data_IF_064484028986
#
_entry.id   IF_064484028986
#
_cell.length_a   1.000
_cell.length_b   1.000
_cell.length_c   1.000
_cell.angle_alpha   90.00
_cell.angle_beta   90.00
_cell.angle_gamma   90.00
#
_symmetry.space_group_name_H-M   'P 1'
#
loop_
_entity.id
_entity.type
_entity.pdbx_description
1 polymer ?
#
# COMPACT_ATOMS: atom_id res chain seq x y z
N UNK A 1 36.68 -63.02 -63.31
CA UNK A 1 37.45 -63.90 -62.54
C UNK A 1 38.76 -63.02 -62.02
N UNK A 2 38.87 -62.40 -60.64
CA UNK A 2 40.24 -62.01 -60.40
C UNK A 2 41.31 -62.72 -60.57
N UNK A 3 42.46 -62.40 -61.30
CA UNK A 3 43.89 -62.88 -61.57
C UNK A 3 44.21 -63.81 -59.91
N UNK A 4 44.58 -65.08 -60.49
CA UNK A 4 45.80 -65.74 -59.00
C UNK A 4 46.45 -64.57 -58.41
N UNK A 5 46.16 -64.05 -57.47
CA UNK A 5 47.08 -63.68 -56.52
C UNK A 5 48.13 -64.16 -56.52
N UNK A 6 49.88 -63.96 -56.79
CA UNK A 6 50.89 -64.70 -55.91
C UNK A 6 50.61 -65.00 -54.53
N UNK A 7 50.49 -66.30 -54.03
CA UNK A 7 50.41 -66.18 -52.63
C UNK A 7 52.21 -66.30 -52.36
N UNK A 8 52.15 -64.87 -51.52
CA UNK A 8 53.36 -64.34 -50.46
C UNK A 8 53.64 -65.15 -49.55
N UNK A 9 54.81 -65.77 -49.26
CA UNK A 9 55.05 -66.99 -48.67
C UNK A 9 56.33 -66.36 -47.52
N UNK A 10 55.82 -66.81 -46.21
CA UNK A 10 56.70 -66.05 -45.32
C UNK A 10 58.41 -65.96 -45.24
N UNK A 11 58.66 -67.18 -46.37
CA UNK A 11 59.83 -67.11 -46.83
C UNK A 11 60.22 -66.29 -47.36
N UNK A 12 59.29 -66.08 -48.40
CA UNK A 12 59.64 -64.94 -49.55
C UNK A 12 59.86 -63.69 -49.08
N UNK A 13 58.91 -63.29 -48.21
CA UNK A 13 58.94 -62.08 -47.17
C UNK A 13 60.49 -62.14 -46.27
N UNK A 14 60.77 -63.31 -45.42
CA UNK A 14 62.11 -63.04 -45.33
C UNK A 14 63.29 -63.31 -46.08
N UNK A 15 63.14 -63.09 -47.28
CA UNK A 15 64.07 -63.14 -48.30
C UNK A 15 64.51 -61.73 -48.62
N UNK A 16 63.23 -61.21 -48.58
CA UNK A 16 62.79 -59.73 -48.79
C UNK A 16 64.16 -58.67 -48.30
N UNK A 17 63.15 -58.97 -46.93
CA UNK A 17 63.49 -58.24 -45.53
C UNK A 17 64.97 -58.63 -45.84
N UNK A 18 65.85 -59.53 -45.71
CA UNK A 18 66.97 -59.90 -45.50
C UNK A 18 67.71 -59.34 -46.28
N UNK A 19 67.86 -59.29 -47.75
CA UNK A 19 68.12 -58.63 -48.82
C UNK A 19 67.97 -56.86 -48.45
N UNK A 20 66.95 -56.46 -47.86
CA UNK A 20 66.77 -55.10 -47.63
C UNK A 20 67.77 -54.66 -46.68
N UNK A 21 68.87 -55.65 -45.79
CA UNK A 21 69.48 -55.78 -45.08
C UNK A 21 69.50 -55.58 -43.27
N UNK A 22 67.81 -56.38 -43.48
CA UNK A 22 67.54 -56.42 -41.74
C UNK A 22 67.81 -57.64 -41.68
N UNK A 23 68.19 -57.50 -40.45
CA UNK A 23 68.81 -58.70 -39.52
C UNK A 23 67.95 -59.80 -39.43
N UNK A 24 68.27 -61.08 -39.74
CA UNK A 24 67.39 -62.27 -40.47
C UNK A 24 66.38 -62.71 -38.98
N UNK A 25 66.69 -62.78 -38.38
CA UNK A 25 66.26 -63.17 -36.62
C UNK A 25 64.77 -61.91 -37.04
N UNK A 26 65.27 -60.82 -36.96
CA UNK A 26 64.14 -59.45 -37.48
C UNK A 26 62.88 -60.16 -38.41
N UNK A 27 63.69 -60.18 -39.33
CA UNK A 27 63.16 -60.59 -40.74
C UNK A 27 62.14 -61.56 -40.46
N UNK A 28 62.38 -62.68 -40.07
CA UNK A 28 61.53 -64.19 -39.78
C UNK A 28 60.65 -63.32 -38.98
N UNK A 29 60.73 -62.52 -37.76
CA UNK A 29 59.51 -62.31 -36.68
C UNK A 29 58.17 -61.34 -37.83
N UNK A 30 58.87 -60.07 -38.62
CA UNK A 30 58.61 -59.20 -39.17
C UNK A 30 57.23 -60.00 -40.38
N UNK A 31 57.97 -60.86 -41.13
CA UNK A 31 57.62 -62.08 -41.66
C UNK A 31 56.16 -62.76 -41.32
N UNK A 32 56.37 -63.20 -40.06
CA UNK A 32 55.49 -64.00 -39.24
C UNK A 32 54.32 -63.15 -39.05
N UNK A 33 54.72 -61.85 -38.23
CA UNK A 33 53.80 -60.83 -38.47
C UNK A 33 52.43 -60.36 -39.11
N UNK A 34 53.67 -60.38 -40.53
CA UNK A 34 52.78 -59.92 -41.67
C UNK A 34 51.87 -61.13 -42.26
N UNK A 35 52.05 -62.68 -42.53
CA UNK A 35 51.25 -64.03 -42.43
C UNK A 35 50.41 -63.73 -41.71
N UNK A 36 50.34 -63.59 -40.60
CA UNK A 36 49.21 -63.57 -39.34
C UNK A 36 48.36 -62.27 -39.23
N UNK A 37 48.48 -61.44 -40.09
CA UNK A 37 47.33 -60.00 -40.10
C UNK A 37 47.90 -59.36 -39.03
N UNK A 38 49.11 -59.72 -37.76
CA UNK A 38 49.63 -58.63 -36.46
C UNK A 38 49.49 -57.55 -37.12
N UNK A 39 50.16 -57.52 -37.86
CA UNK A 39 50.27 -55.76 -38.30
C UNK A 39 49.03 -54.90 -38.94
N UNK A 40 47.57 -55.80 -39.59
CA UNK A 40 46.71 -55.16 -39.85
C UNK A 40 46.12 -54.94 -38.33
N UNK A 41 45.68 -55.96 -37.43
CA UNK A 41 45.22 -55.32 -36.62
C UNK A 41 45.84 -54.34 -35.52
N UNK A 42 46.95 -54.12 -35.55
CA UNK A 42 47.74 -53.43 -34.65
C UNK A 42 46.83 -51.14 -35.30
N UNK A 43 47.12 -51.42 -36.36
CA UNK A 43 46.26 -50.24 -37.51
C UNK A 43 45.14 -49.87 -36.90
N UNK A 44 44.17 -51.07 -37.07
CA UNK A 44 42.49 -51.23 -36.16
C UNK A 44 42.99 -50.71 -34.89
N UNK A 45 43.48 -50.93 -34.14
CA UNK A 45 43.54 -50.83 -32.56
C UNK A 45 44.11 -49.24 -32.65
N UNK A 46 45.07 -48.94 -33.13
CA UNK A 46 45.56 -47.71 -32.81
C UNK A 46 44.26 -46.78 -33.76
N UNK A 47 44.11 -46.80 -34.94
CA UNK A 47 42.26 -46.46 -34.95
C UNK A 47 41.66 -46.30 -34.54
N UNK A 48 41.32 -47.47 -33.26
CA UNK A 48 40.29 -47.60 -32.07
C UNK A 48 40.62 -46.53 -31.21
N UNK A 49 41.68 -46.87 -30.43
CA UNK A 49 42.02 -45.62 -29.37
C UNK A 49 42.13 -44.55 -29.54
N UNK A 50 42.49 -43.72 -30.87
CA UNK A 50 42.35 -42.59 -31.50
C UNK A 50 40.97 -42.15 -31.21
N UNK A 51 40.16 -42.72 -32.19
CA UNK A 51 38.43 -42.71 -31.88
C UNK A 51 38.09 -42.09 -30.47
N UNK A 52 38.31 -43.51 -29.60
CA UNK A 52 38.34 -43.06 -28.36
C UNK A 52 38.24 -42.17 -27.95
N UNK A 53 40.23 -41.77 -27.80
CA UNK A 53 40.28 -40.86 -26.73
C UNK A 53 39.65 -39.33 -27.61
N UNK A 54 39.25 -39.10 -29.15
CA UNK A 54 38.52 -38.01 -29.42
C UNK A 54 37.11 -38.27 -28.75
N UNK A 55 36.43 -39.12 -28.80
CA UNK A 55 35.03 -39.41 -28.45
C UNK A 55 35.20 -38.65 -26.77
N UNK A 56 35.93 -39.14 -25.82
CA UNK A 56 36.23 -38.62 -24.63
C UNK A 56 36.63 -37.17 -24.21
N UNK A 57 37.61 -36.63 -25.19
CA UNK A 57 37.72 -35.38 -24.92
C UNK A 57 36.53 -34.18 -25.44
N UNK A 58 35.26 -34.82 -26.40
CA UNK A 58 34.30 -34.08 -26.75
C UNK A 58 33.17 -34.44 -26.25
N UNK A 59 33.41 -35.45 -25.44
CA UNK A 59 32.13 -35.19 -24.31
C UNK A 59 33.03 -34.73 -23.43
N UNK A 60 34.14 -34.45 -23.01
CA UNK A 60 34.45 -33.22 -21.41
C UNK A 60 34.31 -32.21 -22.09
N UNK A 61 34.25 -32.22 -23.59
CA UNK A 61 34.18 -30.32 -23.48
C UNK A 61 32.65 -29.86 -23.74
N UNK A 62 31.93 -30.83 -24.00
CA UNK A 62 30.24 -31.00 -23.66
C UNK A 62 29.84 -30.90 -22.83
N UNK A 63 30.36 -31.36 -21.79
CA UNK A 63 29.98 -31.32 -20.51
C UNK A 63 30.44 -30.18 -20.01
N UNK A 64 31.63 -29.36 -20.25
CA UNK A 64 32.10 -28.09 -19.75
C UNK A 64 31.49 -26.96 -20.27
N UNK A 65 31.08 -26.90 -21.28
CA UNK A 65 30.00 -26.08 -21.91
C UNK A 65 28.83 -25.93 -21.32
N UNK A 66 27.83 -27.31 -21.09
CA UNK A 66 26.50 -26.89 -20.62
C UNK A 66 26.99 -26.72 -19.26
N UNK A 67 27.64 -27.19 -18.33
CA UNK A 67 28.25 -26.89 -17.30
C UNK A 67 28.27 -24.79 -17.09
N UNK A 68 28.76 -24.33 -17.81
CA UNK A 68 29.17 -22.77 -18.51
C UNK A 68 28.05 -22.38 -18.72
N UNK A 69 27.04 -22.57 -19.37
CA UNK A 69 25.91 -22.07 -19.53
C UNK A 69 24.73 -22.33 -19.15
N UNK A 70 24.96 -23.51 -17.77
CA UNK A 70 23.98 -23.65 -17.10
C UNK A 70 24.41 -22.33 -16.01
N UNK A 71 25.80 -22.03 -15.63
CA UNK A 71 26.13 -21.38 -14.55
C UNK A 71 25.69 -19.94 -15.36
N UNK A 72 25.51 -19.33 -16.37
CA UNK A 72 25.40 -18.31 -16.93
C UNK A 72 23.93 -18.06 -16.72
N UNK A 73 23.14 -18.90 -17.17
CA UNK A 73 21.73 -18.72 -17.22
C UNK A 73 20.97 -18.68 -15.69
N UNK A 74 21.99 -19.27 -14.27
CA UNK A 74 21.63 -19.19 -13.25
C UNK A 74 21.16 -17.65 -12.68
N UNK A 75 22.79 -17.48 -13.16
CA UNK A 75 23.86 -15.76 -12.48
C UNK A 75 22.15 -14.83 -12.98
N UNK A 76 21.98 -14.96 -14.64
CA UNK A 76 20.68 -13.86 -15.02
C UNK A 76 19.73 -14.01 -14.18
N UNK A 77 19.19 -15.23 -14.10
CA UNK A 77 18.19 -15.76 -13.41
C UNK A 77 18.37 -14.73 -12.18
N UNK A 78 19.07 -14.58 -11.44
CA UNK A 78 19.39 -14.36 -10.12
C UNK A 78 19.36 -12.80 -10.38
N UNK A 79 20.59 -12.47 -11.51
CA UNK A 79 20.49 -10.98 -11.43
C UNK A 79 18.54 -10.21 -12.29
N UNK A 80 17.72 -10.96 -12.56
CA UNK A 80 16.78 -10.67 -12.91
C UNK A 80 15.45 -10.42 -11.81
N UNK A 81 15.78 -11.62 -10.65
CA UNK A 81 15.27 -11.52 -9.68
C UNK A 81 15.41 -10.21 -8.44
N UNK A 82 17.17 -10.47 -8.32
CA UNK A 82 17.55 -8.56 -7.26
C UNK A 82 16.89 -7.80 -8.21
N UNK A 83 16.62 -7.28 -9.74
CA UNK A 83 16.12 -6.63 -10.57
C UNK A 83 14.75 -6.19 -9.89
N UNK A 84 13.63 -7.21 -9.89
CA UNK A 84 12.32 -7.46 -9.65
C UNK A 84 11.96 -6.95 -8.15
N UNK A 85 12.98 -7.37 -7.52
CA UNK A 85 12.76 -6.86 -5.63
C UNK A 85 13.18 -5.82 -5.65
N UNK A 86 14.29 -5.24 -5.89
CA UNK A 86 14.54 -3.53 -5.67
C UNK A 86 13.28 -2.74 -6.95
N UNK A 87 12.47 -3.11 -7.53
CA UNK A 87 11.32 -2.38 -8.15
C UNK A 87 10.13 -2.70 -6.93
N UNK A 88 10.07 -4.18 -6.44
CA UNK A 88 8.51 -4.35 -5.79
C UNK A 88 9.28 -3.25 -4.56
N UNK A 89 10.38 -2.78 -4.33
CA UNK A 89 10.46 -2.41 -3.01
C UNK A 89 10.21 -1.04 -3.01
N UNK A 90 11.08 -0.52 -4.30
CA UNK A 90 10.57 1.20 -5.05
C UNK A 90 9.12 1.64 -4.65
N UNK A 91 8.29 0.45 -5.76
CA UNK A 91 6.82 0.26 -5.81
C UNK A 91 6.14 0.62 -4.03
N UNK A 92 6.27 0.02 -3.23
CA UNK A 92 5.90 -0.31 -1.57
C UNK A 92 6.04 1.08 -1.37
N UNK A 93 8.03 1.37 -1.17
CA UNK A 93 7.89 3.13 -1.01
C UNK A 93 7.11 3.82 -1.32
N UNK A 94 7.14 4.05 -2.28
CA UNK A 94 6.39 5.19 -3.41
C UNK A 94 5.20 4.65 -2.69
N UNK A 95 4.11 4.15 -2.68
CA UNK A 95 2.55 3.47 -2.29
C UNK A 95 2.64 3.98 -0.69
N UNK A 96 3.80 3.50 0.07
CA UNK A 96 3.13 4.36 1.91
C UNK A 96 3.44 5.66 1.74
N UNK A 97 4.56 6.16 1.05
CA UNK A 97 4.47 7.59 1.04
C UNK A 97 3.58 8.28 0.90
N UNK A 98 2.45 8.11 -0.42
CA UNK A 98 1.78 8.13 -0.95
C UNK A 98 -0.03 8.31 0.09
N UNK A 99 0.14 7.19 0.75
CA UNK A 99 -0.74 6.80 1.55
C UNK A 99 -0.78 7.74 3.07
N UNK A 100 0.32 7.87 3.32
CA UNK A 100 0.88 8.93 4.81
C UNK A 100 0.88 10.71 4.02
N UNK A 101 0.84 10.62 2.85
CA UNK A 101 0.51 11.85 2.48
C UNK A 101 -0.69 11.98 2.78
N UNK A 102 -1.64 11.26 2.09
CA UNK A 102 -3.40 11.58 2.40
C UNK A 102 -3.41 11.14 3.24
N UNK A 103 -3.13 10.09 4.42
CA UNK A 103 -3.73 10.59 5.93
C UNK A 103 -3.34 12.00 6.47
N UNK A 104 -2.11 12.74 6.13
CA UNK A 104 -2.00 14.21 6.70
C UNK A 104 -2.76 15.27 6.11
N UNK A 105 -3.00 14.73 4.93
CA UNK A 105 -3.97 15.19 4.26
C UNK A 105 -5.41 15.54 5.00
N UNK A 106 -6.13 14.35 4.95
CA UNK A 106 -7.48 14.30 5.77
C UNK A 106 -7.41 14.70 7.30
N UNK A 107 -6.45 14.53 7.49
CA UNK A 107 -6.08 15.24 9.34
C UNK A 107 -6.43 16.38 9.23
N UNK A 108 -5.93 17.15 8.24
CA UNK A 108 -5.38 18.88 8.20
C UNK A 108 -6.87 19.07 8.17
N UNK A 109 -7.49 17.88 7.10
CA UNK A 109 -9.46 18.82 6.73
C UNK A 109 -10.25 18.69 7.68
N UNK A 110 -9.73 17.60 8.41
CA UNK A 110 -10.82 17.01 9.77
C UNK A 110 -10.40 18.38 10.73
N UNK A 111 -9.49 18.43 10.70
CA UNK A 111 -9.17 19.85 12.27
C UNK A 111 -9.48 21.20 11.56
N UNK A 112 -9.19 21.54 10.35
CA UNK A 112 -10.17 22.65 9.86
C UNK A 112 -11.88 22.62 9.70
N UNK A 113 -12.38 21.35 9.52
CA UNK A 113 -13.92 21.58 9.79
C UNK A 113 -13.74 21.46 11.61
N UNK A 114 -13.29 20.96 11.69
CA UNK A 114 -13.64 21.22 13.84
C UNK A 114 -13.12 22.65 13.93
N UNK A 115 -12.10 23.33 13.70
CA UNK A 115 -12.19 24.82 13.77
C UNK A 115 -13.53 25.53 13.37
N UNK A 116 -14.09 25.19 12.23
CA UNK A 116 -15.34 25.66 11.47
C UNK A 116 -16.36 25.80 12.33
N UNK A 117 -16.24 24.35 12.69
CA UNK A 117 -17.93 23.82 13.41
C UNK A 117 -17.66 24.88 15.10
N UNK A 118 -16.06 24.36 15.68
CA UNK A 118 -16.01 25.19 16.95
C UNK A 118 -16.52 27.11 16.88
N UNK A 119 -16.32 27.63 16.10
CA UNK A 119 -16.56 28.75 15.57
C UNK A 119 -18.13 29.61 15.48
N UNK A 120 -18.44 28.57 14.20
CA UNK A 120 -20.08 28.60 14.25
C UNK A 120 -20.74 28.25 15.37
N UNK A 121 -20.43 27.13 16.45
CA UNK A 121 -20.91 26.75 17.75
C UNK A 121 -21.08 28.48 18.78
N UNK A 122 -20.02 28.90 18.44
CA UNK A 122 -19.81 29.84 19.15
C UNK A 122 -20.50 31.41 19.18
N UNK A 123 -20.54 31.29 17.70
CA UNK A 123 -21.60 32.30 17.26
C UNK A 123 -23.07 32.07 17.01
N UNK A 124 -23.19 31.07 17.40
CA UNK A 124 -24.72 30.67 17.82
C UNK A 124 -24.73 30.98 19.29
N UNK A 125 -23.75 30.40 20.22
CA UNK A 125 -24.10 31.02 21.61
C UNK A 125 -24.39 32.67 21.82
N UNK A 126 -23.23 33.20 21.28
CA UNK A 126 -23.64 34.68 21.30
C UNK A 126 -24.80 35.39 20.47
N UNK A 127 -25.36 34.35 19.59
CA UNK A 127 -26.83 35.19 18.95
C UNK A 127 -28.01 34.74 20.08
N UNK A 128 -27.95 33.44 20.91
CA UNK A 128 -28.59 33.13 21.59
C UNK A 128 -28.70 34.18 23.06
N UNK A 129 -27.52 34.46 23.64
CA UNK A 129 -27.32 35.64 24.52
C UNK A 129 -28.10 36.91 24.25
N UNK A 130 -27.94 37.05 22.82
CA UNK A 130 -28.15 38.13 22.68
C UNK A 130 -29.57 38.69 22.88
N UNK A 131 -30.20 37.51 22.06
CA UNK A 131 -31.98 36.72 21.90
C UNK A 131 -32.47 37.08 23.59
N UNK A 132 -31.69 36.47 24.56
CA UNK A 132 -31.96 36.56 25.79
C UNK A 132 -31.70 37.79 26.65
N UNK A 133 -30.97 38.39 26.18
CA UNK A 133 -30.87 39.94 26.41
C UNK A 133 -32.05 40.60 26.30
N UNK A 134 -32.64 40.84 24.93
CA UNK A 134 -33.59 41.59 24.24
C UNK A 134 -34.72 40.81 24.59
N UNK A 135 -35.01 39.89 25.42
CA UNK A 135 -36.06 38.96 25.79
C UNK A 135 -36.83 39.85 27.12
N UNK A 136 -35.46 39.74 28.21
CA UNK A 136 -35.15 40.35 29.51
C UNK A 136 -35.83 41.94 29.27
N UNK A 137 -35.10 42.57 28.51
CA UNK A 137 -35.37 44.10 28.51
C UNK A 137 -36.91 44.00 28.08
N UNK A 138 -37.36 43.42 27.65
CA UNK A 138 -38.73 43.44 26.84
C UNK A 138 -40.01 43.27 27.92
N UNK A 139 -39.22 42.31 28.47
CA UNK A 139 -40.19 41.70 30.16
C UNK A 139 -40.09 42.44 31.48
N UNK A 140 -38.70 43.35 31.22
CA UNK A 140 -38.44 44.83 31.68
C UNK A 140 -39.58 46.21 32.03
N UNK A 141 -39.75 46.09 30.27
CA UNK A 141 -40.30 47.19 29.93
C UNK A 141 -42.06 47.18 30.21
N UNK A 142 -42.47 45.53 30.35
CA UNK A 142 -43.82 45.33 29.96
C UNK A 142 -43.91 45.16 31.61
N UNK A 143 -43.20 44.74 32.49
CA UNK A 143 -43.38 44.44 34.11
C UNK A 143 -43.78 46.82 34.81
N UNK A 144 -42.67 47.01 33.89
CA UNK A 144 -42.38 48.47 34.53
C UNK A 144 -44.20 49.38 33.41
N UNK A 145 -44.08 49.57 32.70
CA UNK A 145 -45.69 49.30 31.92
C UNK A 145 -46.83 49.26 32.81
N UNK A 146 -47.31 47.65 33.06
CA UNK A 146 -48.12 47.12 34.44
C UNK A 146 -48.06 47.50 35.33
N UNK A 147 -46.66 48.31 35.95
CA UNK A 147 -46.42 48.86 37.46
C UNK A 147 -47.12 50.25 37.50
N UNK A 148 -46.82 50.79 36.12
CA UNK A 148 -47.93 52.33 36.10
C UNK A 148 -48.72 52.31 36.01
N UNK A 149 -49.50 50.80 35.20
CA UNK A 149 -51.47 50.78 35.16
C UNK A 149 -51.73 50.52 36.38
N UNK A 150 -51.14 49.56 37.48
CA UNK A 150 -51.56 49.55 38.86
C UNK A 150 -51.68 50.69 39.79
N UNK A 151 -50.53 51.26 39.64
CA UNK A 151 -50.35 52.77 40.41
C UNK A 151 -52.18 53.45 39.71
N UNK A 152 -52.35 53.91 38.91
CA UNK A 152 -53.26 54.81 38.37
C UNK A 152 -54.19 54.07 38.54
N UNK A 153 -54.39 53.06 38.63
CA UNK A 153 -55.72 51.99 38.85
C UNK A 153 -55.98 52.62 40.34
N UNK A 154 -54.79 52.43 41.35
CA UNK A 154 -54.99 52.93 42.66
C UNK A 154 -55.08 54.19 43.08
N UNK A 155 -54.86 55.14 42.21
CA UNK A 155 -55.18 56.74 42.37
C UNK A 155 -56.64 56.59 41.78
N UNK A 156 -57.24 56.44 40.64
CA UNK A 156 -59.12 56.51 40.51
C UNK A 156 -59.06 55.60 41.79
N UNK A 157 -58.93 54.57 42.17
CA UNK A 157 -59.79 53.69 43.50
C UNK A 157 -59.86 54.91 45.01
N UNK A 158 -58.65 55.64 45.01
CA UNK A 158 -58.45 56.61 46.04
C UNK A 158 -59.24 57.46 45.84
N UNK A 159 -59.42 58.30 44.45
CA UNK A 159 -60.53 59.09 44.02
C UNK A 159 -61.84 58.89 44.20
N UNK A 160 -62.17 57.57 43.67
CA UNK A 160 -63.87 57.07 43.99
C UNK A 160 -64.07 57.08 45.56
N UNK A 161 -63.22 56.18 46.49
CA UNK A 161 -63.41 55.92 47.58
C UNK A 161 -63.65 57.39 48.34
N UNK A 162 -62.88 58.52 48.23
CA UNK A 162 -62.94 60.10 49.04
C UNK A 162 -64.42 60.65 48.24
N UNK A 163 -64.26 60.32 47.01
CA UNK A 163 -65.95 60.65 46.45
C UNK A 163 -67.27 60.55 47.56
N UNK A 164 -67.27 59.18 47.73
CA UNK A 164 -68.18 58.34 48.17
C UNK A 164 -68.28 58.72 49.47
N UNK A 165 -67.11 58.86 50.55
CA UNK A 165 -67.12 59.60 51.80
C UNK A 165 -67.47 60.93 51.88
N UNK A 166 -67.11 61.78 50.91
CA UNK A 166 -68.05 63.40 51.00
C UNK A 166 -69.51 63.18 50.85
N UNK A 167 -69.91 62.46 49.82
CA UNK A 167 -71.50 61.71 49.30
C UNK A 167 -72.24 61.35 50.72
N UNK A 168 -71.58 60.68 51.57
CA UNK A 168 -72.03 59.70 52.43
C UNK A 168 -72.04 60.38 54.02
N UNK A 169 -71.43 61.69 53.80
CA UNK A 169 -71.05 62.68 54.65
C UNK A 169 -72.31 63.82 54.56
N UNK A 170 -72.10 63.93 53.04
CA UNK A 170 -73.28 64.62 52.84
C UNK A 170 -74.69 64.62 53.17
N UNK A 171 -75.24 63.46 52.92
CA UNK A 171 -76.71 62.45 52.81
C UNK A 171 -76.15 62.60 54.93
N UNK A 172 -75.63 62.18 55.74
CA UNK A 172 -75.11 61.70 57.18
C UNK A 172 -75.95 63.45 57.60
N UNK A 173 -75.43 64.93 57.47
CA UNK A 173 -75.42 66.00 57.61
C UNK A 173 -76.76 66.18 57.44
N UNK A 174 -77.12 65.92 56.12
CA UNK A 174 -78.73 66.34 55.79
C UNK A 174 -79.46 65.76 56.77
N UNK A 175 -79.72 64.29 56.85
CA UNK A 175 -80.58 63.07 57.61
C UNK A 175 -80.56 63.79 58.86
N UNK A 176 -79.40 64.50 59.71
CA UNK A 176 -79.32 65.24 60.66
C UNK A 176 -79.93 66.59 60.99
N UNK A 177 -79.69 67.52 60.06
CA UNK A 177 -80.61 68.23 60.22
C UNK A 177 -81.97 68.15 59.86
N UNK A 178 -82.58 67.17 58.88
CA UNK A 178 -84.13 67.04 59.29
C UNK A 178 -84.67 65.80 60.65
N UNK A 179 -84.06 65.17 60.85
CA UNK A 179 -83.95 64.60 62.26
C UNK A 179 -84.38 65.90 63.18
N UNK A 180 -83.29 66.83 62.78
CA UNK A 180 -83.54 68.16 64.00
C UNK A 180 -84.70 68.78 64.04
N UNK A 181 -84.88 69.32 62.84
CA UNK A 181 -86.18 70.08 62.10
C UNK A 181 -87.80 68.97 62.97
N UNK A 182 -87.46 67.44 62.81
CA UNK A 182 -88.60 67.06 63.28
C UNK A 182 -88.98 67.58 64.84
N UNK A 183 -87.91 67.77 65.37
CA UNK A 183 -87.79 67.42 66.86
C UNK A 183 -88.72 68.95 67.84
N UNK A 184 -88.52 70.06 66.69
CA UNK A 184 -89.18 70.96 67.33
C UNK A 184 -90.79 71.49 66.74
N UNK A 185 -91.17 70.47 66.04
CA UNK A 185 -92.75 70.44 65.53
C UNK A 185 -93.35 70.18 67.02
#
# INVERSE_FOLDING_TARGET
>A
MGLPQPVITQQMVIAELTKAGINRDIAVDLSFRYYRNELTYKDIEFLKENFEIKLEKVEALLQAEIKSVKTELDNKIDSKFNELDNKIDNVENNLNNKIDTKFNELDNKIDNVRSELKSDIKDLDNKFDTKFNELDNKIDSVRSELKSDIKDLDSEIDNVENNLNIKIDNVRTELKSDIASMSYE
#
